data_IF_982688099898
#
_entry.id   IF_982688099898
#
_cell.length_a   1.000
_cell.length_b   1.000
_cell.length_c   1.000
_cell.angle_alpha   90.00
_cell.angle_beta   90.00
_cell.angle_gamma   90.00
#
_symmetry.space_group_name_H-M   'P 1'
#
loop_
_entity.id
_entity.type
_entity.pdbx_description
1 polymer ?
#
# COMPACT_ATOMS: atom_id res chain seq x y z
N UNK A 1 40.63 32.99 -5.33
CA UNK A 1 40.51 31.97 -6.20
C UNK A 1 39.18 31.20 -6.19
N UNK A 2 37.96 31.29 -6.28
CA UNK A 2 37.82 30.74 -8.16
C UNK A 2 37.66 29.40 -8.05
N UNK A 3 36.63 29.03 -8.13
CA UNK A 3 34.79 29.03 -8.36
C UNK A 3 34.14 27.96 -8.45
N UNK A 4 32.69 27.78 -8.69
CA UNK A 4 31.81 27.43 -9.02
C UNK A 4 32.16 27.60 -10.75
N UNK A 5 31.69 27.25 -11.59
CA UNK A 5 30.26 26.49 -11.95
C UNK A 5 29.81 25.12 -12.61
N UNK A 6 28.39 24.74 -12.65
CA UNK A 6 27.80 23.82 -14.18
C UNK A 6 27.84 22.53 -13.67
N UNK A 7 26.83 21.68 -14.02
CA UNK A 7 25.21 22.40 -15.10
C UNK A 7 24.27 21.59 -15.29
N UNK A 8 23.30 21.63 -16.31
CA UNK A 8 22.20 21.34 -17.12
C UNK A 8 20.83 20.57 -16.04
N UNK A 9 19.96 20.71 -16.55
CA UNK A 9 19.48 21.73 -17.55
C UNK A 9 18.09 22.06 -16.89
N UNK A 10 17.28 23.26 -18.10
CA UNK A 10 16.70 23.89 -18.84
C UNK A 10 15.59 22.50 -19.59
N UNK A 11 14.92 23.69 -19.61
CA UNK A 11 13.70 23.19 -20.63
C UNK A 11 12.93 24.75 -21.10
N UNK A 12 13.12 25.23 -22.31
CA UNK A 12 12.13 26.49 -23.01
C UNK A 12 11.65 25.68 -23.97
N UNK A 13 10.37 26.77 -24.12
CA UNK A 13 9.66 26.50 -25.07
C UNK A 13 9.08 27.84 -25.75
N UNK A 14 9.06 27.95 -26.88
CA UNK A 14 8.87 29.65 -27.62
C UNK A 14 8.13 30.21 -27.06
N UNK A 15 7.66 31.22 -27.36
CA UNK A 15 8.65 32.31 -28.30
C UNK A 15 7.25 32.74 -29.32
N UNK A 16 7.16 33.89 -28.64
CA UNK A 16 6.34 34.69 -30.72
C UNK A 16 6.66 36.38 -29.54
N UNK A 17 7.19 37.10 -30.14
CA UNK A 17 7.30 38.28 -29.64
C UNK A 17 7.15 39.60 -30.88
N UNK A 18 6.40 40.91 -30.87
CA UNK A 18 6.05 41.38 -32.22
C UNK A 18 7.00 42.41 -32.33
N UNK A 19 7.45 43.12 -33.59
CA UNK A 19 7.99 43.79 -33.93
C UNK A 19 7.37 45.56 -33.20
N UNK A 20 8.54 46.25 -32.65
CA UNK A 20 8.31 47.48 -32.86
C UNK A 20 8.75 48.42 -31.70
N UNK A 21 8.88 50.06 -31.70
CA UNK A 21 9.25 50.75 -30.61
C UNK A 21 8.68 51.45 -30.17
N UNK A 22 8.83 52.02 -29.00
CA UNK A 22 8.48 53.33 -28.31
C UNK A 22 8.98 53.68 -26.96
N UNK A 23 10.02 54.97 -26.24
CA UNK A 23 10.70 55.19 -25.23
C UNK A 23 9.30 56.02 -24.80
N UNK A 24 9.44 56.03 -23.79
CA UNK A 24 8.53 56.37 -22.65
C UNK A 24 8.91 56.15 -21.39
N UNK A 25 9.58 57.83 -20.87
CA UNK A 25 10.62 58.08 -19.42
C UNK A 25 9.14 57.45 -17.95
N UNK A 26 9.81 56.59 -17.66
CA UNK A 26 9.21 56.39 -16.08
C UNK A 26 9.66 56.88 -14.78
N UNK A 27 9.38 57.75 -13.94
CA UNK A 27 9.93 58.08 -12.60
C UNK A 27 9.95 56.46 -12.08
N UNK A 28 10.66 56.39 -10.88
CA UNK A 28 10.96 55.59 -10.02
C UNK A 28 9.42 55.80 -9.20
N UNK A 29 8.65 54.75 -8.78
CA UNK A 29 7.96 54.46 -8.13
C UNK A 29 8.26 54.24 -6.94
N UNK A 30 7.84 54.42 -5.68
CA UNK A 30 8.43 54.64 -4.35
C UNK A 30 8.49 53.18 -4.01
N UNK A 31 8.94 52.30 -2.68
CA UNK A 31 8.59 50.60 -2.61
C UNK A 31 7.19 50.57 -1.93
N UNK A 32 7.05 49.36 -2.47
CA UNK A 32 5.48 49.08 -2.05
C UNK A 32 5.51 48.25 -0.61
N UNK A 33 4.95 48.76 0.01
CA UNK A 33 4.63 48.25 1.80
C UNK A 33 5.41 46.69 1.30
N UNK A 34 5.64 45.63 2.50
CA UNK A 34 5.88 44.68 2.48
C UNK A 34 4.54 43.77 2.29
N UNK A 35 4.82 42.54 1.34
CA UNK A 35 3.51 41.21 1.87
C UNK A 35 3.38 40.68 3.14
N UNK A 36 1.86 40.62 3.73
CA UNK A 36 1.96 39.95 4.87
C UNK A 36 2.91 38.78 4.34
N UNK A 37 3.90 38.29 5.29
CA UNK A 37 4.52 36.78 5.10
C UNK A 37 3.34 35.62 4.90
N UNK A 38 3.39 34.60 4.10
CA UNK A 38 2.47 33.62 3.71
C UNK A 38 2.70 32.87 5.38
N UNK A 39 1.69 32.37 6.05
CA UNK A 39 2.23 31.46 6.73
C UNK A 39 2.46 30.10 6.61
N UNK A 40 4.05 29.97 6.68
CA UNK A 40 4.47 28.96 6.85
C UNK A 40 4.67 28.07 8.27
N UNK A 41 3.27 28.21 8.40
CA UNK A 41 2.73 27.15 9.56
C UNK A 41 4.06 25.70 9.34
N UNK A 42 4.44 25.76 9.60
CA UNK A 42 5.36 24.27 10.24
C UNK A 42 4.56 23.33 11.21
N UNK A 43 3.40 22.76 10.88
CA UNK A 43 2.93 21.62 11.95
C UNK A 43 3.74 20.68 12.93
N UNK A 44 3.30 20.93 13.92
CA UNK A 44 3.89 20.18 14.69
C UNK A 44 4.03 18.51 14.55
N UNK A 45 4.95 17.88 14.33
CA UNK A 45 4.80 16.27 14.80
C UNK A 45 3.62 15.51 15.43
N UNK A 46 3.38 16.26 16.53
CA UNK A 46 2.12 15.82 17.63
C UNK A 46 0.62 16.19 16.56
N UNK A 47 0.71 16.86 15.80
CA UNK A 47 -0.31 17.07 15.20
C UNK A 47 -0.45 16.44 13.84
N UNK A 48 0.50 16.25 12.82
CA UNK A 48 0.82 15.03 12.26
C UNK A 48 0.18 13.60 12.43
N UNK A 49 0.81 13.00 13.59
CA UNK A 49 0.36 11.68 13.89
C UNK A 49 -0.92 11.87 14.20
N UNK A 50 -1.37 12.69 14.61
CA UNK A 50 -2.70 12.76 15.39
C UNK A 50 -3.58 12.74 13.85
N UNK A 51 -3.81 13.60 12.82
CA UNK A 51 -4.15 13.56 11.62
C UNK A 51 -4.26 12.06 10.95
N UNK A 52 -2.70 11.67 11.03
CA UNK A 52 -2.74 10.21 10.20
C UNK A 52 -3.25 8.84 11.10
N UNK A 53 -3.44 8.81 12.61
CA UNK A 53 -3.56 8.57 13.40
C UNK A 53 -5.60 8.42 13.03
N UNK A 54 -6.13 9.67 12.82
CA UNK A 54 -7.53 9.89 12.43
C UNK A 54 -8.03 9.28 11.19
N UNK A 55 -6.94 9.51 9.69
CA UNK A 55 -7.53 9.09 9.09
C UNK A 55 -7.08 7.47 8.79
N UNK A 56 -6.23 6.53 9.38
CA UNK A 56 -6.07 5.17 9.58
C UNK A 56 -7.28 4.77 9.74
N UNK A 57 -8.18 5.37 10.85
CA UNK A 57 -9.49 4.91 11.55
C UNK A 57 -10.52 5.02 10.46
N UNK A 58 -10.85 6.11 9.88
CA UNK A 58 -11.61 6.22 8.68
C UNK A 58 -11.88 5.49 7.78
N UNK A 59 -10.40 5.13 7.10
CA UNK A 59 -10.23 3.97 5.68
C UNK A 59 -10.34 2.79 6.36
N UNK A 60 -9.76 2.51 7.71
CA UNK A 60 -10.58 0.95 8.58
C UNK A 60 -11.86 0.71 8.78
N UNK A 61 -12.48 2.16 9.55
CA UNK A 61 -14.25 1.83 9.12
C UNK A 61 -14.89 1.50 7.77
N UNK A 62 -14.17 2.53 6.95
CA UNK A 62 -14.94 2.88 5.50
C UNK A 62 -14.39 0.51 4.53
N UNK A 63 -13.36 0.28 5.28
CA UNK A 63 -12.68 -1.13 4.55
C UNK A 63 -13.68 -2.36 4.96
N UNK A 64 -13.72 -3.34 3.97
CA UNK A 64 -14.00 -4.56 4.37
C UNK A 64 -13.72 -5.82 3.15
N UNK A 65 -13.12 -6.91 3.69
CA UNK A 65 -12.54 -7.79 2.84
C UNK A 65 -13.94 -8.48 2.67
N UNK A 66 -14.65 -8.58 1.80
CA UNK A 66 -15.86 -9.23 1.54
C UNK A 66 -15.66 -10.97 0.89
N UNK A 67 -14.63 -11.31 0.23
CA UNK A 67 -13.93 -12.44 -0.07
C UNK A 67 -12.73 -12.78 -0.43
N UNK A 68 -12.34 -13.76 -0.11
CA UNK A 68 -10.87 -14.18 -0.69
C UNK A 68 -11.27 -16.10 -1.47
N UNK A 69 -10.19 -15.64 -2.52
CA UNK A 69 -10.38 -17.34 -2.98
C UNK A 69 -8.41 -17.83 -2.94
N UNK A 70 -8.18 -19.29 -3.06
CA UNK A 70 -6.57 -19.41 -3.30
C UNK A 70 -6.96 -20.63 -4.61
N UNK A 71 -5.93 -20.50 -5.88
CA UNK A 71 -6.21 -21.45 -6.58
C UNK A 71 -4.79 -21.60 -6.91
N UNK A 72 -4.86 -23.18 -7.21
CA UNK A 72 -3.43 -23.66 -7.72
C UNK A 72 -3.02 -22.79 -9.35
N UNK A 73 -1.82 -22.27 -9.19
CA UNK A 73 -1.84 -21.04 -10.82
C UNK A 73 -1.78 -21.63 -11.55
N UNK A 74 -1.06 -23.02 -11.56
CA UNK A 74 -0.61 -23.97 -13.01
C UNK A 74 -2.40 -24.42 -13.59
N UNK A 75 -2.92 -24.83 -12.64
CA UNK A 75 -4.28 -25.64 -12.77
C UNK A 75 -5.41 -24.67 -12.76
N UNK A 76 -5.23 -23.28 -12.22
CA UNK A 76 -6.17 -22.89 -11.77
C UNK A 76 -7.17 -23.36 -11.31
N UNK A 77 -7.29 -24.19 -10.34
CA UNK A 77 -7.93 -25.32 -9.91
C UNK A 77 -8.07 -24.51 -8.15
N UNK A 78 -9.58 -24.11 -7.87
CA UNK A 78 -9.64 -23.52 -6.67
C UNK A 78 -9.06 -24.93 -5.19
N UNK A 79 -8.08 -24.15 -4.12
CA UNK A 79 -8.03 -24.80 -3.15
C UNK A 79 -8.49 -24.38 -2.06
N UNK A 80 -8.68 -23.01 -1.52
CA UNK A 80 -9.43 -22.69 -0.88
C UNK A 80 -10.16 -21.21 -1.26
N UNK A 81 -11.29 -21.63 -0.36
CA UNK A 81 -12.16 -19.69 -0.30
C UNK A 81 -12.65 -19.70 1.20
N UNK A 82 -12.80 -18.37 1.37
CA UNK A 82 -13.36 -17.55 2.84
C UNK A 82 -14.40 -16.50 2.37
N UNK A 83 -15.10 -15.89 3.07
CA UNK A 83 -16.21 -15.24 3.24
C UNK A 83 -15.95 -14.12 4.55
N UNK A 84 -14.89 -14.33 5.26
CA UNK A 84 -14.87 -13.43 6.53
C UNK A 84 -13.88 -12.54 6.04
N UNK A 85 -14.01 -11.35 6.84
CA UNK A 85 -13.01 -10.38 7.15
C UNK A 85 -12.15 -10.83 7.89
N UNK A 86 -11.01 -11.10 7.13
CA UNK A 86 -9.73 -11.09 7.56
C UNK A 86 -8.34 -9.54 7.56
N UNK A 87 -9.50 -8.76 7.44
CA UNK A 87 -8.51 -7.62 7.72
C UNK A 87 -8.82 -6.79 9.09
N UNK A 88 -9.82 -7.28 9.81
CA UNK A 88 -10.00 -7.06 11.18
C UNK A 88 -8.95 -7.15 12.18
N UNK A 89 -8.57 -6.01 12.88
CA UNK A 89 -7.64 -6.42 13.70
C UNK A 89 -7.97 -6.66 15.51
N UNK A 90 -6.96 -6.59 16.12
CA UNK A 90 -6.92 -7.28 17.75
C UNK A 90 -7.36 -8.72 17.81
N UNK A 91 -7.80 -9.38 16.47
CA UNK A 91 -8.65 -10.91 16.61
C UNK A 91 -7.38 -11.66 15.95
N UNK A 92 -7.32 -12.80 16.50
CA UNK A 92 -6.66 -13.87 15.52
C UNK A 92 -7.55 -14.72 14.69
N UNK A 93 -7.86 -14.64 13.35
CA UNK A 93 -8.70 -15.15 12.38
C UNK A 93 -7.78 -16.87 12.29
N UNK A 94 -8.62 -17.92 11.69
CA UNK A 94 -8.38 -18.77 11.69
C UNK A 94 -8.38 -19.50 10.05
N UNK A 95 -7.38 -19.63 9.01
CA UNK A 95 -8.42 -20.76 8.01
C UNK A 95 -7.37 -21.96 7.49
N UNK A 96 -8.40 -22.44 7.00
CA UNK A 96 -7.83 -24.14 7.53
C UNK A 96 -7.78 -24.28 5.32
N UNK A 97 -6.73 -25.02 5.14
CA UNK A 97 -6.37 -24.55 3.83
C UNK A 97 -6.44 -26.00 3.73
N UNK A 98 -5.85 -26.96 2.56
CA UNK A 98 -5.69 -27.90 2.43
C UNK A 98 -4.47 -28.54 2.15
N UNK A 99 -4.02 -29.27 2.65
CA UNK A 99 -2.57 -29.78 2.60
C UNK A 99 -2.09 -29.84 1.22
N UNK A 100 -2.31 -30.07 0.10
CA UNK A 100 -2.29 -30.39 -1.10
C UNK A 100 -1.47 -28.67 -1.54
N UNK A 101 -1.89 -27.48 -0.77
CA UNK A 101 -1.36 -25.97 -1.12
C UNK A 101 0.20 -25.97 -0.83
N UNK A 102 0.72 -26.83 0.23
CA UNK A 102 2.27 -26.84 -0.16
C UNK A 102 2.89 -27.42 -0.98
N UNK A 103 2.73 -28.12 -1.72
CA UNK A 103 2.86 -28.63 -3.22
C UNK A 103 2.71 -27.89 -4.59
N UNK A 104 1.64 -26.99 -4.45
CA UNK A 104 1.48 -25.79 -5.59
C UNK A 104 3.10 -25.08 -6.22
N UNK A 105 3.52 -24.96 -6.97
CA UNK A 105 4.53 -24.11 -7.20
C UNK A 105 4.16 -22.48 -6.99
N UNK A 106 3.21 -22.61 -7.24
CA UNK A 106 2.87 -21.31 -6.83
C UNK A 106 1.10 -20.70 -6.84
N UNK A 107 1.02 -19.94 -5.77
CA UNK A 107 -0.90 -19.72 -5.87
C UNK A 107 -0.90 -18.69 -6.23
N UNK A 108 -2.07 -18.32 -7.09
CA UNK A 108 -2.90 -17.29 -7.33
C UNK A 108 -4.33 -17.08 -6.64
N UNK A 109 -3.66 -15.61 -5.36
CA UNK A 109 -4.98 -15.20 -4.71
C UNK A 109 -5.39 -14.76 -5.25
N UNK A 110 -7.11 -14.50 -5.34
CA UNK A 110 -7.65 -13.62 -5.28
C UNK A 110 -8.52 -12.54 -4.18
N UNK A 111 -8.41 -11.49 -3.89
CA UNK A 111 -9.11 -10.89 -2.81
C UNK A 111 -10.55 -9.86 -3.36
N UNK A 112 -11.44 -9.60 -2.35
CA UNK A 112 -12.06 -8.98 -2.69
C UNK A 112 -12.64 -8.23 -1.52
N UNK A 113 -12.54 -6.67 -2.09
CA UNK A 113 -12.83 -5.61 -0.80
C UNK A 113 -13.25 -4.44 -1.63
N UNK A 114 -14.40 -4.24 -0.31
CA UNK A 114 -15.17 -2.39 -0.69
C UNK A 114 -14.29 -1.49 0.45
N UNK A 115 -14.04 -0.66 0.23
CA UNK A 115 -13.48 1.01 0.64
C UNK A 115 -14.92 2.09 0.63
N UNK A 116 -15.39 2.64 1.65
CA UNK A 116 -15.73 4.23 1.40
C UNK A 116 -15.15 5.16 1.09
N UNK A 117 -13.97 5.03 1.62
CA UNK A 117 -12.53 5.73 1.57
C UNK A 117 -11.49 5.91 0.28
N UNK A 118 -11.84 6.84 -0.01
CA UNK A 118 -10.03 6.59 -1.36
C UNK A 118 -8.85 6.94 -0.67
N UNK A 119 -8.09 5.54 -1.21
CA UNK A 119 -6.72 5.29 -1.10
C UNK A 119 -6.02 6.00 -2.30
N UNK A 120 -4.73 6.27 -2.04
CA UNK A 120 -3.78 6.90 -3.02
C UNK A 120 -3.07 5.73 -3.41
N UNK A 121 -2.40 4.87 -2.76
CA UNK A 121 -2.09 3.67 -2.99
C UNK A 121 -2.04 2.74 -2.00
N UNK A 122 -2.74 2.08 -2.06
CA UNK A 122 -3.28 0.83 -1.12
C UNK A 122 -2.11 -0.05 -1.48
N UNK A 123 -2.04 -0.62 -0.55
CA UNK A 123 -0.73 -1.87 -0.79
C UNK A 123 -0.93 -2.83 0.57
N UNK A 124 -0.42 -4.12 0.81
CA UNK A 124 -0.09 -5.26 1.63
C UNK A 124 1.27 -5.54 1.67
N UNK A 125 1.60 -5.37 3.33
CA UNK A 125 2.32 -6.45 3.53
C UNK A 125 2.30 -7.80 4.23
N UNK A 126 2.72 -8.64 4.30
CA UNK A 126 2.46 -9.93 4.48
C UNK A 126 3.81 -10.70 5.43
N UNK A 127 3.55 -10.56 6.02
CA UNK A 127 4.81 -11.71 6.79
C UNK A 127 5.04 -13.20 7.74
N UNK A 128 4.91 -13.84 7.79
CA UNK A 128 4.91 -15.43 7.29
C UNK A 128 5.33 -16.48 8.35
N UNK A 129 4.85 -16.18 9.44
CA UNK A 129 5.87 -16.69 11.12
C UNK A 129 5.52 -17.98 11.05
N UNK A 130 6.30 -18.52 11.57
CA UNK A 130 6.45 -20.19 12.04
C UNK A 130 7.10 -20.52 13.75
N UNK A 131 6.04 -20.36 14.43
CA UNK A 131 6.09 -20.45 15.87
C UNK A 131 6.97 -19.10 16.16
N UNK A 132 7.17 -17.47 15.78
CA UNK A 132 7.05 -16.90 16.28
C UNK A 132 8.32 -16.16 15.27
N UNK A 133 9.22 -17.29 14.69
CA UNK A 133 9.85 -16.81 13.74
C UNK A 133 9.91 -16.31 12.18
N UNK A 134 10.16 -15.16 11.71
CA UNK A 134 9.49 -14.74 10.36
C UNK A 134 10.27 -15.53 9.08
N UNK A 135 9.54 -16.10 8.50
CA UNK A 135 10.10 -17.30 7.26
C UNK A 135 9.81 -16.60 5.94
N UNK A 136 9.21 -15.71 5.62
CA UNK A 136 9.07 -14.97 4.64
C UNK A 136 8.01 -13.71 4.76
N UNK A 137 8.63 -12.69 3.58
CA UNK A 137 7.84 -11.39 3.99
C UNK A 137 7.83 -11.30 2.01
N UNK A 138 6.35 -10.98 1.95
CA UNK A 138 5.48 -10.54 0.97
C UNK A 138 5.40 -8.85 0.75
N UNK A 139 5.16 -8.40 -0.56
CA UNK A 139 4.93 -7.18 -0.68
C UNK A 139 3.91 -7.18 -2.15
N UNK A 140 2.84 -6.52 -1.95
CA UNK A 140 1.92 -6.74 -2.82
C UNK A 140 1.07 -4.88 -2.88
N UNK A 141 1.31 -4.46 -4.16
CA UNK A 141 0.69 -2.87 -4.44
C UNK A 141 -0.54 -3.18 -5.42
N UNK A 142 -1.19 -2.84 -5.27
CA UNK A 142 -2.82 -2.51 -5.60
C UNK A 142 -3.22 -0.75 -6.72
N UNK A 143 -2.64 -0.10 -5.75
CA UNK A 143 -2.59 1.46 -6.39
C UNK A 143 -4.07 2.14 -6.09
N UNK A 144 -4.57 3.06 -6.63
CA UNK A 144 -5.45 3.73 -6.14
C UNK A 144 -7.15 3.39 -6.11
N UNK A 145 -7.70 3.53 -5.23
CA UNK A 145 -8.77 2.65 -5.09
C UNK A 145 -9.65 4.13 -4.77
N UNK A 146 -10.97 3.88 -5.46
CA UNK A 146 -11.74 5.04 -5.65
C UNK A 146 -13.30 4.73 -4.51
N UNK A 147 -13.51 5.66 -3.81
CA UNK A 147 -14.17 6.03 -3.23
C UNK A 147 -15.58 5.35 -3.20
N UNK A 148 -15.98 4.54 -2.37
CA UNK A 148 -17.49 3.64 -2.44
C UNK A 148 -17.03 2.59 -3.60
N UNK A 149 -16.23 1.87 -3.80
CA UNK A 149 -15.80 1.00 -5.24
C UNK A 149 -15.90 -0.25 -4.02
N UNK A 150 -15.99 -1.06 -5.29
CA UNK A 150 -15.58 -2.46 -4.30
C UNK A 150 -15.17 -3.41 -5.80
N UNK A 151 -13.55 -3.60 -5.52
CA UNK A 151 -12.56 -4.10 -6.08
C UNK A 151 -12.00 -5.58 -6.09
N UNK A 152 -11.87 -6.05 -7.20
CA UNK A 152 -10.98 -7.91 -7.21
C UNK A 152 -9.51 -7.95 -7.40
N UNK A 153 -8.61 -8.20 -6.23
CA UNK A 153 -7.10 -7.81 -7.00
C UNK A 153 -6.99 -9.38 -6.95
N UNK A 154 -6.42 -9.77 -8.30
CA UNK A 154 -5.70 -10.43 -7.82
C UNK A 154 -3.91 -10.91 -7.75
N UNK A 155 -3.52 -11.72 -6.66
CA UNK A 155 -1.73 -11.81 -6.52
C UNK A 155 -1.12 -13.42 -6.82
N UNK A 156 -0.16 -12.84 -7.32
CA UNK A 156 0.57 -14.26 -7.06
C UNK A 156 1.38 -14.78 -6.18
N UNK A 157 1.40 -15.62 -5.76
CA UNK A 157 2.32 -16.26 -4.18
C UNK A 157 3.39 -16.93 -4.72
N UNK A 158 4.75 -16.93 -5.10
CA UNK A 158 5.55 -18.13 -5.24
C UNK A 158 5.60 -18.63 -3.84
N UNK A 159 5.92 -20.08 -4.79
CA UNK A 159 6.04 -20.97 -2.73
C UNK A 159 7.57 -21.62 -3.32
N UNK A 160 8.25 -21.32 -1.64
CA UNK A 160 9.69 -22.05 -1.91
C UNK A 160 9.45 -23.30 -2.25
N UNK A 161 10.95 -23.87 -3.02
CA UNK A 161 11.11 -24.83 -3.36
C UNK A 161 10.15 -26.23 -2.56
N UNK A 162 9.84 -27.19 -2.85
CA UNK A 162 9.18 -28.40 -2.17
C UNK A 162 10.07 -29.06 -1.47
N UNK A 163 11.40 -29.27 -1.13
CA UNK A 163 12.97 -29.78 -0.68
C UNK A 163 12.95 -29.06 0.48
N UNK A 164 12.35 -27.64 0.05
CA UNK A 164 12.61 -26.56 2.02
C UNK A 164 11.04 -26.46 2.53
N UNK A 165 10.26 -26.95 2.38
CA UNK A 165 9.03 -27.05 2.95
C UNK A 165 8.68 -27.64 3.78
N UNK A 166 8.55 -27.61 5.33
CA UNK A 166 7.99 -28.38 6.13
C UNK A 166 6.99 -29.13 6.06
N UNK A 167 6.61 -30.39 6.82
CA UNK A 167 5.83 -30.98 5.98
C UNK A 167 4.71 -30.40 7.16
N UNK A 168 3.01 -30.58 6.54
CA UNK A 168 2.10 -29.97 6.91
C UNK A 168 2.02 -30.27 8.49
N UNK A 169 2.12 -31.53 9.18
CA UNK A 169 1.85 -31.82 10.32
C UNK A 169 3.17 -31.16 11.29
N UNK A 170 3.91 -30.42 10.95
CA UNK A 170 4.48 -29.65 11.56
C UNK A 170 3.78 -27.85 11.69
N UNK A 171 3.60 -27.91 10.06
CA UNK A 171 2.97 -26.12 10.00
C UNK A 171 1.85 -25.85 10.94
N UNK A 172 0.87 -26.86 10.39
CA UNK A 172 -0.79 -26.99 10.84
C UNK A 172 -0.69 -26.24 12.03
N UNK A 173 -1.50 -24.71 12.15
CA UNK A 173 -1.57 -24.17 13.67
C UNK A 173 -0.46 -23.56 14.19
N UNK A 174 0.74 -23.93 13.88
CA UNK A 174 2.37 -23.51 14.01
C UNK A 174 2.27 -21.71 12.96
N UNK A 175 1.70 -21.79 11.83
CA UNK A 175 1.64 -20.75 10.79
C UNK A 175 1.01 -19.69 11.25
N UNK A 176 1.67 -18.06 11.32
CA UNK A 176 0.52 -17.11 11.56
C UNK A 176 1.08 -16.62 10.20
N UNK A 177 -0.22 -15.78 9.44
CA UNK A 177 0.48 -14.58 8.57
C UNK A 177 -0.13 -13.36 8.95
N UNK A 178 0.44 -12.52 9.62
CA UNK A 178 1.03 -10.91 9.62
C UNK A 178 0.45 -9.99 8.38
N UNK A 179 -0.94 -9.70 8.43
CA UNK A 179 -1.22 -8.62 7.20
C UNK A 179 -1.11 -7.65 7.49
N UNK A 180 -0.41 -6.28 6.96
CA UNK A 180 -0.60 -5.12 7.14
C UNK A 180 -1.10 -4.30 6.13
N UNK A 181 -2.38 -3.39 6.47
CA UNK A 181 -2.77 -2.73 5.57
C UNK A 181 -2.15 -1.43 5.05
N UNK A 182 -2.17 -0.82 4.22
CA UNK A 182 -1.29 0.70 4.00
C UNK A 182 -1.94 1.37 2.89
N UNK A 183 -2.40 2.63 3.07
CA UNK A 183 -2.57 4.00 1.93
C UNK A 183 -1.13 4.41 1.93
N UNK A 184 -0.59 4.24 1.04
CA UNK A 184 0.92 4.60 0.89
C UNK A 184 1.95 4.28 1.97
N UNK A 185 2.32 5.30 2.90
CA UNK A 185 2.81 4.97 4.19
C UNK A 185 2.25 4.93 5.51
N UNK A 186 0.65 5.06 5.28
CA UNK A 186 -0.01 5.35 6.25
C UNK A 186 -0.42 3.89 6.62
N UNK A 187 -0.17 3.57 7.67
CA UNK A 187 -0.59 1.92 8.33
C UNK A 187 -1.87 2.09 8.78
N UNK A 188 -2.99 1.49 8.05
CA UNK A 188 -4.41 1.15 8.38
C UNK A 188 -4.93 0.57 9.34
N UNK A 189 -4.33 -0.91 9.24
CA UNK A 189 -4.80 -2.24 10.02
C UNK A 189 -3.87 -2.91 10.05
N UNK A 190 -3.69 -4.05 11.34
CA UNK A 190 -2.84 -5.13 10.85
C UNK A 190 -3.58 -6.17 11.69
N UNK A 191 -4.16 -7.32 10.69
CA UNK A 191 -4.88 -8.34 10.75
C UNK A 191 -3.85 -9.74 11.14
N UNK A 192 -4.18 -11.17 12.20
CA UNK A 192 -2.97 -12.35 12.09
C UNK A 192 -4.18 -13.25 11.97
N UNK A 193 -3.62 -13.89 11.08
CA UNK A 193 -4.31 -15.38 10.49
C UNK A 193 -3.62 -16.58 10.65
N UNK A 194 -3.91 -17.34 11.57
CA UNK A 194 -3.39 -18.34 11.92
C UNK A 194 -3.58 -19.61 10.55
N UNK A 195 -2.87 -20.33 9.97
CA UNK A 195 -3.13 -21.48 9.09
C UNK A 195 -3.25 -23.09 9.91
N UNK A 196 -4.00 -23.44 9.69
CA UNK A 196 -4.13 -24.91 9.53
C UNK A 196 -4.35 -25.73 8.14
N UNK A 197 -3.11 -26.69 8.14
CA UNK A 197 -3.56 -27.63 7.13
C UNK A 197 -3.72 -28.67 7.21
N UNK A 198 -5.14 -28.73 6.55
CA UNK A 198 -6.13 -30.35 6.68
C UNK A 198 -6.27 -30.62 5.19
#
# INVERSE_FOLDING_TARGET
YMGSPGGWFSWTVAGAGESGPARSAFSPLPPRPGLPGAPSGTMSSQEEEEEEQQRAKEILRGFKLNWMNLRDAETGKILWQGTEDLSVPGVEHEARVPKKILKCKSVSRELNFSSTEQMEKFRLEQKVYFKGQCLEEWFFEFGFVIPNSTNTWQSLIEAAPESQMMPANVLTGNVIIETKFYDDDLLVSTSKVRLFYV
#
